data_IF_821863446576
#
_entry.id   IF_821863446576
#
_cell.length_a   1.000
_cell.length_b   1.000
_cell.length_c   1.000
_cell.angle_alpha   90.00
_cell.angle_beta   90.00
_cell.angle_gamma   90.00
#
_symmetry.space_group_name_H-M   'P 1'
#
loop_
_entity.id
_entity.type
_entity.pdbx_description
1 polymer ?
#
# COMPACT_ATOMS: atom_id res chain seq x y z
N UNK A 1 -8.20 34.58 0.07
CA UNK A 1 -7.62 34.51 2.02
C UNK A 1 -6.84 32.98 1.64
N UNK A 2 -5.26 33.49 1.16
CA UNK A 2 -4.64 32.35 0.83
C UNK A 2 -3.85 32.08 2.29
N UNK A 3 -4.00 30.97 3.02
CA UNK A 3 -3.84 30.64 4.20
C UNK A 3 -1.99 29.72 3.70
N UNK A 4 -1.11 30.58 3.86
CA UNK A 4 0.63 29.74 3.53
C UNK A 4 0.19 28.85 5.02
N UNK A 5 0.06 27.04 4.36
CA UNK A 5 0.38 26.37 5.23
C UNK A 5 1.65 25.99 5.62
N UNK A 6 2.77 26.27 5.06
CA UNK A 6 4.10 26.66 5.14
C UNK A 6 4.75 26.50 6.83
N UNK A 7 3.61 27.31 7.27
CA UNK A 7 4.51 27.31 8.70
C UNK A 7 4.24 26.53 9.84
N UNK A 8 3.11 25.54 9.61
CA UNK A 8 2.39 24.34 10.94
C UNK A 8 3.27 23.18 10.35
N UNK A 9 4.67 23.21 9.62
CA UNK A 9 4.64 21.39 9.85
C UNK A 9 6.09 21.23 10.68
N UNK A 10 6.15 20.33 11.54
CA UNK A 10 7.13 19.92 12.29
C UNK A 10 8.28 20.24 11.43
N UNK A 11 9.12 20.36 11.71
CA UNK A 11 10.50 20.05 11.25
C UNK A 11 11.39 18.76 11.84
N UNK A 12 11.91 17.95 11.22
CA UNK A 12 12.72 16.56 11.47
C UNK A 12 12.00 15.71 12.35
N UNK A 13 12.34 14.12 11.97
CA UNK A 13 13.23 12.68 11.67
C UNK A 13 12.78 11.90 11.60
N UNK A 14 13.19 11.37 10.24
CA UNK A 14 12.79 9.55 9.62
C UNK A 14 11.94 9.08 10.57
N UNK A 15 10.34 9.07 10.01
CA UNK A 15 9.81 7.86 9.88
C UNK A 15 9.32 6.90 9.19
N UNK A 16 9.42 5.59 8.87
CA UNK A 16 9.20 4.67 8.12
C UNK A 16 8.51 3.87 9.15
N UNK A 17 6.82 3.74 8.43
CA UNK A 17 5.71 3.38 8.76
C UNK A 17 4.97 2.15 8.14
N UNK A 18 4.52 1.11 8.39
CA UNK A 18 3.80 0.39 7.76
C UNK A 18 2.33 0.53 6.94
N UNK A 19 2.38 0.02 5.84
CA UNK A 19 0.52 0.24 4.96
C UNK A 19 -0.56 0.97 5.80
N UNK A 20 -0.23 2.10 5.51
CA UNK A 20 -1.56 2.93 5.53
C UNK A 20 -1.99 3.87 4.34
N UNK A 21 -2.96 4.41 4.51
CA UNK A 21 -3.17 6.10 3.20
C UNK A 21 -3.13 6.83 3.66
N UNK A 22 -1.39 7.24 3.74
CA UNK A 22 -1.32 8.55 4.77
C UNK A 22 0.24 8.07 4.67
N UNK A 23 1.44 6.65 4.44
CA UNK A 23 2.30 6.47 4.66
C UNK A 23 3.49 7.51 4.35
N UNK A 24 3.72 8.06 5.34
CA UNK A 24 5.51 9.06 4.89
C UNK A 24 6.85 8.23 4.62
N UNK A 25 7.45 9.08 3.91
CA UNK A 25 8.55 8.29 3.83
C UNK A 25 9.87 9.69 3.58
N UNK A 26 10.26 10.30 4.81
CA UNK A 26 10.60 11.50 4.43
C UNK A 26 12.10 11.21 3.86
N UNK A 27 12.28 9.89 2.78
CA UNK A 27 13.42 9.76 2.14
C UNK A 27 13.70 10.22 0.90
N UNK A 28 12.80 10.70 0.66
CA UNK A 28 13.05 10.74 -1.10
C UNK A 28 12.90 9.62 -1.85
N UNK A 29 13.22 8.75 -1.37
CA UNK A 29 12.66 7.50 -2.06
C UNK A 29 11.62 7.08 -2.87
N UNK A 30 11.60 6.12 -3.42
CA UNK A 30 10.88 5.23 -4.22
C UNK A 30 9.92 4.42 -2.61
N UNK A 31 8.57 4.45 -2.44
CA UNK A 31 7.54 4.05 -1.42
C UNK A 31 6.39 3.07 -2.23
N UNK A 32 6.80 1.84 -1.35
CA UNK A 32 4.98 1.22 -1.48
C UNK A 32 4.29 2.10 -0.78
N UNK A 33 3.02 2.79 -1.25
CA UNK A 33 2.38 3.48 -0.73
C UNK A 33 1.30 2.98 -0.22
N UNK A 34 0.55 1.68 -0.96
CA UNK A 34 -0.30 0.46 -0.76
C UNK A 34 -1.35 1.56 -0.82
N UNK A 35 -1.56 2.43 -1.95
CA UNK A 35 -2.59 3.48 -2.22
C UNK A 35 -2.52 4.89 -1.41
N UNK A 36 -1.46 5.12 -0.29
CA UNK A 36 -1.40 5.89 0.68
C UNK A 36 -0.79 7.58 0.01
N UNK A 37 0.03 7.27 -0.79
CA UNK A 37 0.71 8.93 -0.84
C UNK A 37 0.67 9.27 -2.41
N UNK A 38 0.31 10.37 -2.04
CA UNK A 38 0.45 11.37 -3.79
C UNK A 38 1.48 12.09 -3.47
N UNK A 39 2.56 11.65 -4.39
CA UNK A 39 3.55 12.48 -5.12
C UNK A 39 3.51 14.02 -5.08
N UNK A 40 3.85 14.30 -3.83
CA UNK A 40 4.85 16.51 -3.69
C UNK A 40 4.69 16.79 -2.18
N UNK A 41 4.30 15.92 -1.66
CA UNK A 41 4.23 16.74 -0.12
C UNK A 41 5.57 15.60 0.96
N UNK A 42 6.01 14.68 0.30
CA UNK A 42 7.00 13.81 0.77
C UNK A 42 8.06 13.21 0.60
N UNK A 43 7.26 12.39 -1.44
CA UNK A 43 7.67 11.45 -1.61
C UNK A 43 8.10 11.72 -2.94
N UNK A 44 9.07 11.77 -3.57
CA UNK A 44 9.57 11.51 -5.13
C UNK A 44 8.44 10.97 -5.94
N UNK A 45 8.50 9.53 -5.46
CA UNK A 45 7.88 8.66 -6.86
C UNK A 45 6.96 7.33 -5.68
N UNK A 46 5.78 7.29 -6.01
CA UNK A 46 5.09 6.72 -5.02
C UNK A 46 4.32 5.44 -6.11
N UNK A 47 3.97 4.28 -5.33
CA UNK A 47 3.38 3.28 -6.14
C UNK A 47 1.98 2.89 -5.51
N UNK A 48 1.18 2.51 -6.35
CA UNK A 48 -0.14 2.14 -6.14
C UNK A 48 -0.20 0.77 -6.45
N UNK A 49 -1.75 -0.04 -5.80
CA UNK A 49 -1.58 -1.27 -6.41
C UNK A 49 -3.57 -1.47 -6.55
N UNK A 50 -4.07 -1.59 -7.51
CA UNK A 50 -5.33 -1.40 -7.81
C UNK A 50 -5.86 -3.40 -8.01
N UNK A 51 -5.38 -4.31 -7.25
CA UNK A 51 -5.91 -5.13 -6.96
C UNK A 51 -7.32 -5.47 -5.69
N UNK A 52 -8.02 -6.43 -5.86
CA UNK A 52 -9.41 -6.64 -5.30
C UNK A 52 -9.35 -6.12 -4.06
N UNK A 53 -8.51 -6.37 -2.95
CA UNK A 53 -8.52 -5.92 -1.35
C UNK A 53 -7.51 -4.28 -0.95
N UNK A 54 -7.41 -3.61 -2.03
CA UNK A 54 -7.37 -2.48 -1.89
C UNK A 54 -8.38 -0.91 -1.74
N UNK A 55 -8.41 0.36 -1.85
CA UNK A 55 -9.25 0.92 -1.53
C UNK A 55 -9.86 1.25 -2.61
N UNK A 56 -9.25 1.00 -4.08
CA UNK A 56 -10.20 0.60 -5.71
C UNK A 56 -9.36 -0.55 -6.36
N UNK A 57 -10.10 -1.17 -7.06
CA UNK A 57 -9.15 -1.87 -7.77
C UNK A 57 -9.61 -1.45 -9.33
N UNK A 58 -9.11 -2.19 -10.59
CA UNK A 58 -8.82 -2.59 -11.35
C UNK A 58 -8.93 -3.85 -12.15
N UNK A 59 -9.02 -5.07 -11.50
CA UNK A 59 -9.44 -6.63 -11.24
C UNK A 59 -7.79 -6.78 -10.63
N UNK A 60 -6.97 -6.79 -11.40
CA UNK A 60 -5.17 -6.31 -11.43
C UNK A 60 -4.93 -5.23 -11.90
N UNK A 61 -3.79 -4.76 -11.19
CA UNK A 61 -3.10 -3.46 -11.85
C UNK A 61 -2.42 -2.66 -10.52
N UNK A 62 -1.95 -1.50 -11.57
CA UNK A 62 -1.17 -0.61 -10.35
C UNK A 62 -0.90 0.80 -11.24
N UNK A 63 -0.26 1.52 -10.11
CA UNK A 63 0.44 3.05 -10.84
C UNK A 63 1.59 3.46 -10.26
N UNK A 64 2.84 3.48 -11.28
CA UNK A 64 3.91 4.34 -10.28
C UNK A 64 3.50 5.95 -10.75
N UNK A 65 3.46 6.74 -10.06
CA UNK A 65 3.19 8.07 -10.06
C UNK A 65 5.08 9.30 -9.68
N UNK A 66 5.16 10.21 -10.53
CA UNK A 66 6.51 10.94 -9.67
C UNK A 66 6.57 11.78 -10.58
N UNK A 67 7.19 12.75 -9.56
CA UNK A 67 7.65 14.30 -10.49
C UNK A 67 8.64 14.68 -11.02
N UNK A 68 9.28 13.48 -10.71
CA UNK A 68 10.57 13.48 -11.74
C UNK A 68 10.53 13.52 -13.43
N UNK A 69 10.79 14.34 -14.13
CA UNK A 69 10.48 14.26 -15.67
C UNK A 69 11.09 12.89 -15.75
N UNK A 70 12.75 13.10 -15.61
CA UNK A 70 13.71 12.13 -15.99
C UNK A 70 13.16 10.57 -15.19
N UNK A 71 12.79 10.20 -14.04
CA UNK A 71 12.52 9.28 -13.33
C UNK A 71 11.42 8.77 -14.63
N UNK A 72 10.33 9.90 -15.13
CA UNK A 72 8.70 9.21 -15.40
C UNK A 72 9.44 8.71 -16.97
N UNK A 73 10.38 9.22 -17.58
CA UNK A 73 11.03 8.63 -18.99
C UNK A 73 11.67 7.53 -18.41
N UNK A 74 12.25 7.13 -17.37
CA UNK A 74 12.94 6.07 -17.28
C UNK A 74 11.91 4.92 -17.42
N UNK A 75 11.08 4.99 -16.18
CA UNK A 75 10.20 4.48 -15.86
C UNK A 75 8.89 3.90 -17.19
N UNK A 76 8.96 4.87 -17.96
CA UNK A 76 7.84 4.27 -19.04
C UNK A 76 9.07 3.65 -20.05
N UNK A 77 10.50 3.83 -20.37
CA UNK A 77 11.12 3.15 -21.17
C UNK A 77 10.79 1.90 -20.75
N UNK A 78 11.08 1.49 -19.24
CA UNK A 78 11.41 0.42 -18.34
C UNK A 78 10.13 -0.72 -18.48
N UNK A 79 9.18 -0.25 -19.01
CA UNK A 79 7.48 -0.41 -19.02
C UNK A 79 7.34 -1.27 -20.35
N UNK A 80 7.72 -0.59 -21.29
CA UNK A 80 7.51 -0.59 -22.41
C UNK A 80 8.51 -0.64 -23.46
N UNK A 81 9.07 -2.21 -22.66
CA UNK A 81 9.96 -2.96 -23.53
C UNK A 81 11.89 -2.95 -23.23
N UNK A 82 11.99 -1.52 -22.52
CA UNK A 82 13.59 -0.89 -22.56
C UNK A 82 13.41 0.60 -23.54
N UNK A 83 12.24 0.62 -24.65
CA UNK A 83 12.28 1.37 -25.55
C UNK A 83 12.64 3.12 -25.11
N UNK A 84 13.81 3.31 -26.21
CA UNK A 84 13.94 4.80 -26.09
C UNK A 84 13.00 5.77 -26.71
N UNK A 85 11.87 5.40 -27.73
CA UNK A 85 10.88 6.12 -28.40
C UNK A 85 9.97 6.27 -27.27
N UNK A 86 9.24 7.66 -27.00
CA UNK A 86 7.90 7.68 -26.11
C UNK A 86 6.76 7.98 -26.91
N UNK A 87 6.83 7.36 -28.17
CA UNK A 87 5.92 7.81 -28.99
C UNK A 87 4.32 6.96 -28.55
N UNK A 88 3.06 7.54 -28.45
CA UNK A 88 1.56 6.75 -27.95
C UNK A 88 1.67 5.67 -28.92
N UNK A 89 0.97 4.32 -28.68
CA UNK A 89 0.73 3.57 -29.22
C UNK A 89 -0.77 4.37 -30.27
N UNK A 90 -0.41 4.52 -31.85
CA UNK A 90 -1.25 4.87 -33.14
C UNK A 90 -1.02 6.44 -33.06
N UNK A 91 0.24 6.95 -32.61
CA UNK A 91 0.88 8.15 -33.09
C UNK A 91 2.18 7.90 -33.44
N UNK A 92 2.70 7.92 -34.32
CA UNK A 92 4.06 7.74 -35.37
C UNK A 92 4.51 8.94 -35.17
N UNK A 93 6.17 9.08 -34.62
CA UNK A 93 7.09 10.59 -34.99
C UNK A 93 6.60 11.55 -33.96
N UNK A 94 6.21 11.04 -32.62
CA UNK A 94 6.10 12.22 -32.08
C UNK A 94 7.38 12.40 -31.42
N UNK A 95 8.48 11.64 -31.49
CA UNK A 95 9.44 12.09 -30.83
C UNK A 95 10.57 12.64 -31.73
N UNK A 96 9.92 13.38 -33.21
CA UNK A 96 10.64 13.71 -33.99
C UNK A 96 12.19 13.04 -34.35
N UNK A 97 11.98 11.67 -34.54
CA UNK A 97 13.40 11.13 -34.39
C UNK A 97 13.12 9.30 -35.17
N UNK A 98 11.76 8.95 -35.57
CA UNK A 98 11.60 7.85 -36.51
C UNK A 98 11.92 7.73 -37.86
N UNK A 99 12.97 7.18 -37.73
CA UNK A 99 14.76 6.60 -38.62
C UNK A 99 15.46 7.59 -38.90
N UNK A 100 15.53 8.77 -37.64
CA UNK A 100 16.69 9.47 -37.48
C UNK A 100 17.67 8.78 -36.35
N UNK A 101 18.14 7.70 -36.43
CA UNK A 101 18.81 7.28 -35.57
C UNK A 101 19.94 5.98 -35.90
N UNK A 102 21.04 6.19 -35.83
CA UNK A 102 22.14 5.14 -36.31
C UNK A 102 22.74 4.38 -35.38
N UNK A 103 22.59 3.41 -35.24
CA UNK A 103 23.48 1.95 -34.49
C UNK A 103 24.36 1.16 -35.41
N UNK A 104 25.60 1.06 -34.79
CA UNK A 104 26.98 0.53 -35.46
C UNK A 104 26.66 0.67 -37.16
N UNK A 105 26.74 2.00 -37.19
CA UNK A 105 26.41 2.64 -38.83
C UNK A 105 25.09 2.06 -39.78
N UNK A 106 24.19 1.61 -39.00
CA UNK A 106 22.97 0.97 -39.89
C UNK A 106 21.82 2.16 -39.08
N UNK A 107 20.94 3.26 -40.29
CA UNK A 107 20.20 3.61 -40.02
C UNK A 107 18.72 2.94 -39.58
N UNK A 108 18.48 3.20 -38.17
CA UNK A 108 17.23 2.02 -37.54
C UNK A 108 16.07 3.09 -37.17
N UNK A 109 14.79 2.62 -37.18
CA UNK A 109 14.13 2.92 -36.50
C UNK A 109 13.79 2.98 -34.74
N UNK A 110 13.80 4.22 -34.55
CA UNK A 110 13.49 4.44 -33.32
C UNK A 110 12.79 3.53 -32.22
N UNK A 111 11.80 3.90 -33.17
CA UNK A 111 10.72 2.44 -32.10
C UNK A 111 11.22 1.31 -31.77
N UNK A 112 12.74 0.58 -32.23
CA UNK A 112 12.97 -0.52 -32.35
C UNK A 112 14.44 0.03 -31.47
N UNK A 113 14.87 1.03 -31.03
CA UNK A 113 15.75 1.26 -30.17
C UNK A 113 15.70 1.20 -28.59
N UNK A 114 16.51 0.37 -27.88
CA UNK A 114 15.84 -0.31 -26.54
C UNK A 114 17.13 0.24 -25.27
N UNK A 115 17.01 1.66 -24.87
CA UNK A 115 18.35 1.96 -24.15
C UNK A 115 17.98 1.86 -23.12
N UNK A 116 17.33 0.65 -22.64
CA UNK A 116 17.19 0.26 -21.31
C UNK A 116 17.01 -1.70 -21.12
N UNK A 117 17.31 -2.21 -19.96
CA UNK A 117 16.61 -3.79 -20.01
C UNK A 117 15.11 -3.51 -19.38
N UNK A 118 14.45 -3.53 -20.24
CA UNK A 118 12.86 -3.78 -20.35
C UNK A 118 12.07 -4.60 -19.97
N UNK A 119 10.75 -4.65 -19.86
CA UNK A 119 9.72 -5.57 -19.17
C UNK A 119 8.34 -5.37 -20.38
N UNK A 120 7.22 -5.57 -20.14
CA UNK A 120 6.06 -5.42 -20.84
C UNK A 120 5.18 -5.13 -19.85
N UNK A 121 5.03 -4.41 -18.45
CA UNK A 121 4.01 -4.13 -17.58
C UNK A 121 2.80 -3.29 -17.62
N UNK A 122 2.63 -3.18 -19.29
CA UNK A 122 1.24 -1.82 -19.79
C UNK A 122 -0.02 -2.76 -19.17
N UNK A 123 -1.00 -1.90 -18.94
CA UNK A 123 -2.09 -1.60 -18.23
C UNK A 123 -2.93 -1.65 -19.70
N UNK A 124 -4.15 -2.52 -19.71
CA UNK A 124 -5.13 -2.47 -20.86
C UNK A 124 -6.15 -1.49 -20.74
N UNK A 125 -6.50 -0.81 -21.82
CA UNK A 125 -7.88 -0.01 -21.41
C UNK A 125 -9.02 -0.14 -20.87
N UNK A 126 -9.38 -1.89 -20.97
CA UNK A 126 -10.31 -2.60 -20.26
C UNK A 126 -9.61 -1.89 -18.38
N UNK A 127 -8.54 -2.23 -18.16
CA UNK A 127 -8.56 -1.92 -16.29
C UNK A 127 -8.32 -0.45 -16.17
N UNK A 128 -8.07 0.50 -17.33
CA UNK A 128 -7.75 1.82 -16.91
C UNK A 128 -9.41 2.30 -17.08
N UNK A 129 -10.47 1.70 -17.79
CA UNK A 129 -11.89 2.32 -17.36
C UNK A 129 -12.34 1.80 -16.34
N UNK A 130 -12.73 0.59 -15.95
CA UNK A 130 -13.19 0.45 -14.39
C UNK A 130 -12.10 0.95 -13.40
N UNK A 131 -11.18 1.65 -13.18
CA UNK A 131 -10.14 2.39 -12.33
C UNK A 131 -11.11 3.94 -12.51
N UNK A 132 -11.44 4.82 -13.28
CA UNK A 132 -11.41 6.04 -13.65
C UNK A 132 -12.97 5.56 -12.78
N UNK A 133 -13.40 4.54 -12.85
CA UNK A 133 -15.12 4.76 -12.21
C UNK A 133 -14.66 4.20 -10.67
N UNK A 134 -13.92 3.59 -10.68
CA UNK A 134 -13.37 3.81 -9.32
C UNK A 134 -12.91 5.01 -8.24
N UNK A 135 -12.12 5.83 -9.41
CA UNK A 135 -11.56 6.96 -8.71
C UNK A 135 -12.90 7.87 -8.30
N UNK A 136 -13.73 7.76 -9.30
CA UNK A 136 -14.84 8.78 -8.57
C UNK A 136 -16.04 8.45 -7.34
N UNK A 137 -15.86 6.93 -6.48
CA UNK A 137 -16.02 6.99 -6.06
C UNK A 137 -15.01 6.83 -4.03
N UNK A 138 -13.72 6.88 -4.66
CA UNK A 138 -12.50 6.61 -3.81
C UNK A 138 -12.76 7.45 -2.79
N UNK A 139 -13.31 8.69 -3.09
CA UNK A 139 -13.81 9.90 -1.76
C UNK A 139 -14.44 9.08 -0.84
N UNK A 140 -15.51 8.81 -0.97
CA UNK A 140 -16.72 8.38 0.00
C UNK A 140 -16.27 7.05 0.42
N UNK A 141 -15.52 6.30 -0.10
CA UNK A 141 -14.47 5.12 0.43
C UNK A 141 -13.80 4.90 1.42
N UNK A 142 -12.80 5.76 1.41
CA UNK A 142 -11.75 6.66 2.04
C UNK A 142 -12.72 6.74 3.50
N UNK A 143 -13.67 7.89 3.71
CA UNK A 143 -14.56 8.41 4.34
C UNK A 143 -15.23 7.48 5.26
N UNK A 144 -15.79 6.76 4.53
CA UNK A 144 -16.23 5.11 4.88
C UNK A 144 -15.28 4.52 5.64
N UNK A 145 -14.00 3.72 5.19
CA UNK A 145 -13.01 3.68 5.91
C UNK A 145 -12.79 4.25 7.48
N UNK A 146 -12.39 5.19 7.32
CA UNK A 146 -12.66 6.36 8.57
C UNK A 146 -13.75 5.92 9.27
N UNK A 147 -14.86 5.80 9.35
CA UNK A 147 -15.87 6.24 9.93
C UNK A 147 -15.39 4.56 10.75
N UNK A 148 -15.42 3.70 9.72
CA UNK A 148 -15.40 2.18 10.12
C UNK A 148 -14.08 1.57 10.74
N UNK A 149 -13.32 2.06 10.98
CA UNK A 149 -12.10 2.34 11.40
C UNK A 149 -12.25 3.13 13.22
N UNK A 150 -12.91 3.92 13.57
CA UNK A 150 -12.93 4.52 14.30
C UNK A 150 -14.25 4.13 15.47
N UNK A 151 -14.99 3.66 14.75
CA UNK A 151 -16.13 2.31 14.85
C UNK A 151 -15.37 0.94 16.15
N UNK A 152 -14.77 0.48 15.51
CA UNK A 152 -13.86 -0.62 15.59
C UNK A 152 -13.04 -0.28 16.92
N UNK A 153 -12.46 1.13 16.61
CA UNK A 153 -11.68 1.66 17.77
C UNK A 153 -12.55 1.96 18.85
N UNK A 154 -13.52 2.39 18.71
CA UNK A 154 -14.30 3.09 20.46
C UNK A 154 -14.91 1.66 20.52
N UNK A 155 -15.22 0.77 19.94
CA UNK A 155 -15.31 -0.81 20.77
C UNK A 155 -14.65 -1.53 21.09
N UNK A 156 -13.19 -1.45 20.92
CA UNK A 156 -11.93 -2.22 21.33
C UNK A 156 -11.13 -1.38 22.15
N UNK A 157 -11.11 -0.27 22.90
CA UNK A 157 -10.29 1.20 23.58
C UNK A 157 -9.97 0.59 24.86
N UNK A 158 -10.80 -0.37 25.63
CA UNK A 158 -10.99 -1.11 26.30
C UNK A 158 -9.84 -2.53 26.78
N UNK A 159 -9.70 -3.00 25.72
CA UNK A 159 -9.10 -4.29 25.33
C UNK A 159 -7.47 -4.24 25.61
N UNK A 160 -7.34 -3.02 25.71
CA UNK A 160 -5.18 -2.64 26.19
C UNK A 160 -4.80 -3.38 26.99
N UNK A 161 -5.44 -4.07 27.65
CA UNK A 161 -4.81 -5.35 28.35
C UNK A 161 -4.22 -6.73 27.58
N UNK A 162 -4.89 -6.55 26.51
CA UNK A 162 -4.52 -7.93 25.54
C UNK A 162 -4.30 -7.38 24.55
N UNK A 163 -4.57 -6.44 23.89
CA UNK A 163 -3.71 -5.80 22.82
C UNK A 163 -3.02 -4.07 22.84
N UNK A 164 -2.07 -4.40 21.58
CA UNK A 164 -1.29 -2.77 21.37
C UNK A 164 -2.72 -2.42 20.44
N UNK A 165 -3.05 -1.64 20.62
CA UNK A 165 -4.16 -0.88 19.63
C UNK A 165 -3.62 -0.35 18.71
N UNK A 166 -4.37 -0.27 17.26
CA UNK A 166 -3.54 0.65 16.17
C UNK A 166 -3.27 2.18 16.52
N UNK A 167 -2.50 3.12 16.83
CA UNK A 167 -2.10 4.28 16.73
C UNK A 167 -2.17 5.18 15.40
N UNK A 168 -3.06 6.05 15.15
CA UNK A 168 -2.00 6.76 14.03
C UNK A 168 -1.86 7.64 14.48
N UNK A 169 -0.32 8.31 13.50
CA UNK A 169 0.79 8.95 13.50
C UNK A 169 -0.36 10.75 12.49
N UNK A 170 -1.01 9.94 11.40
CA UNK A 170 -1.53 11.20 10.69
C UNK A 170 -2.87 11.29 11.11
N UNK A 171 -3.62 12.52 11.58
CA UNK A 171 -4.88 13.15 11.35
C UNK A 171 -5.36 12.14 10.15
N UNK A 172 -6.99 11.91 10.02
CA UNK A 172 -7.96 11.72 9.19
C UNK A 172 -7.06 10.19 8.22
N UNK A 173 -6.78 9.52 8.42
CA UNK A 173 -5.80 8.45 7.93
C UNK A 173 -7.04 7.44 7.43
N UNK A 174 -7.60 7.26 6.18
CA UNK A 174 -8.24 5.80 5.82
C UNK A 174 -7.60 4.84 6.06
N UNK A 175 -7.75 3.41 6.70
CA UNK A 175 -6.91 2.39 7.05
C UNK A 175 -7.37 1.34 6.25
N UNK A 176 -6.90 0.35 5.81
CA UNK A 176 -6.63 -0.70 5.17
C UNK A 176 -7.82 -1.83 5.70
N UNK A 177 -7.10 -1.95 6.93
CA UNK A 177 -7.87 -3.15 8.05
C UNK A 177 -7.52 -2.41 9.66
N UNK A 178 -7.82 -3.07 10.44
CA UNK A 178 -7.53 -2.33 11.69
C UNK A 178 -6.49 -3.87 12.54
N UNK A 179 -5.34 -3.51 12.18
CA UNK A 179 -4.75 -4.38 12.90
C UNK A 179 -4.38 -4.11 14.74
N UNK A 180 -3.84 -5.41 14.91
CA UNK A 180 -3.97 -5.87 15.92
C UNK A 180 -3.00 -6.91 16.82
N UNK A 181 -2.44 -6.24 17.84
CA UNK A 181 -0.57 -7.05 17.91
C UNK A 181 -0.86 -7.45 19.57
N UNK A 182 -1.00 -8.58 20.27
CA UNK A 182 -1.36 -9.10 20.95
C UNK A 182 -0.30 -9.15 22.04
N UNK A 183 -0.03 -8.71 22.93
CA UNK A 183 0.51 -8.83 24.34
C UNK A 183 1.05 -9.84 24.85
N UNK A 184 2.63 -9.71 25.20
CA UNK A 184 3.13 -11.21 25.79
C UNK A 184 2.27 -11.75 26.73
N UNK A 185 1.95 -10.74 28.01
CA UNK A 185 1.00 -11.44 28.92
C UNK A 185 -0.54 -11.90 28.69
N UNK A 186 -1.20 -11.40 27.52
CA UNK A 186 -2.83 -11.78 26.97
C UNK A 186 -2.89 -13.04 27.82
N UNK A 187 -2.15 -13.91 27.66
CA UNK A 187 -2.86 -15.40 28.33
C UNK A 187 -3.54 -16.20 27.30
N UNK A 188 -3.14 -15.73 25.87
CA UNK A 188 -3.47 -16.57 24.52
C UNK A 188 -2.49 -16.73 23.76
N UNK A 189 -2.65 -17.36 22.84
CA UNK A 189 -1.88 -17.18 21.34
C UNK A 189 -2.68 -16.54 19.82
N UNK A 190 -2.09 -15.95 18.71
CA UNK A 190 -2.92 -15.67 17.62
C UNK A 190 -3.26 -16.59 16.98
N UNK A 191 -3.26 -17.72 17.13
CA UNK A 191 -3.83 -18.82 16.28
C UNK A 191 -5.35 -18.79 17.18
N UNK A 192 -5.35 -18.98 18.87
CA UNK A 192 -6.67 -19.78 19.65
C UNK A 192 -7.60 -17.74 19.26
N UNK A 193 -7.38 -17.03 18.97
CA UNK A 193 -8.33 -15.70 18.62
C UNK A 193 -8.44 -15.61 17.39
N UNK A 194 -7.79 -15.93 16.43
CA UNK A 194 -7.75 -16.17 14.95
C UNK A 194 -9.10 -16.71 14.32
N UNK A 195 -8.17 -18.28 14.94
CA UNK A 195 -9.06 -19.29 14.87
C UNK A 195 -10.63 -18.98 15.25
N UNK A 196 -11.13 -18.68 16.44
CA UNK A 196 -12.44 -17.86 16.85
C UNK A 196 -12.84 -17.07 16.09
N UNK A 197 -12.31 -16.13 15.94
CA UNK A 197 -12.70 -15.49 14.84
C UNK A 197 -13.32 -16.00 13.67
N UNK A 198 -12.44 -16.51 12.82
CA UNK A 198 -12.83 -17.50 11.20
C UNK A 198 -13.88 -18.41 11.73
N UNK A 199 -13.82 -19.58 13.04
CA UNK A 199 -14.75 -19.85 13.10
C UNK A 199 -16.63 -19.24 13.13
N UNK A 200 -16.06 -18.32 14.24
CA UNK A 200 -17.46 -16.97 14.08
C UNK A 200 -18.18 -16.33 12.76
N UNK A 201 -17.47 -16.87 11.52
CA UNK A 201 -17.27 -16.00 10.03
C UNK A 201 -16.85 -14.28 9.99
N UNK A 202 -15.88 -14.14 11.30
CA UNK A 202 -15.28 -12.84 11.40
C UNK A 202 -13.64 -13.17 10.42
N UNK A 203 -13.73 -12.84 9.18
CA UNK A 203 -12.45 -12.91 8.59
C UNK A 203 -11.09 -12.16 9.28
N UNK A 204 -10.21 -12.59 9.29
CA UNK A 204 -9.12 -12.18 9.64
C UNK A 204 -7.90 -12.42 9.00
N UNK A 205 -6.51 -11.82 9.03
CA UNK A 205 -5.42 -11.65 8.34
C UNK A 205 -3.99 -11.52 8.86
N UNK A 206 -3.06 -12.22 8.69
CA UNK A 206 -2.02 -12.41 9.23
C UNK A 206 -1.45 -10.59 8.93
N UNK A 207 -0.40 -10.17 9.36
CA UNK A 207 0.41 -9.12 8.61
C UNK A 207 1.40 -9.28 7.58
N UNK A 208 0.71 -9.80 6.91
CA UNK A 208 1.62 -10.31 4.90
C UNK A 208 2.62 -11.17 5.16
N UNK A 209 4.16 -11.09 4.66
CA UNK A 209 5.18 -11.54 4.94
C UNK A 209 5.78 -11.37 7.17
N UNK A 210 5.22 -10.69 7.77
CA UNK A 210 5.44 -10.61 8.94
C UNK A 210 7.20 -9.99 8.86
N UNK A 211 7.88 -11.15 9.24
CA UNK A 211 9.21 -11.22 9.40
C UNK A 211 9.81 -11.65 8.35
N UNK A 212 9.77 -10.76 7.25
CA UNK A 212 10.46 -11.03 6.02
C UNK A 212 11.62 -11.92 5.62
N UNK A 213 12.66 -12.02 6.62
CA UNK A 213 13.79 -12.59 7.24
C UNK A 213 13.68 -13.87 7.33
N UNK A 214 12.24 -13.95 7.92
CA UNK A 214 11.90 -15.92 8.68
C UNK A 214 11.13 -16.48 7.45
N UNK A 215 11.21 -15.74 5.79
CA UNK A 215 10.20 -15.97 4.80
C UNK A 215 10.71 -17.21 4.54
N UNK A 216 10.24 -18.27 4.20
CA UNK A 216 11.46 -19.52 3.21
C UNK A 216 11.80 -19.09 1.93
N UNK A 217 11.24 -18.22 1.08
CA UNK A 217 11.92 -17.51 -0.06
C UNK A 217 13.29 -16.52 0.52
N UNK A 218 13.14 -16.19 1.28
CA UNK A 218 14.48 -15.24 1.77
C UNK A 218 15.51 -15.88 2.91
N UNK A 219 15.41 -16.94 2.82
CA UNK A 219 16.78 -17.52 3.90
C UNK A 219 17.62 -18.30 2.38
N UNK A 220 19.01 -17.61 3.50
CA UNK A 220 20.13 -17.24 2.54
C UNK A 220 20.43 -16.42 1.63
N UNK A 221 19.69 -15.52 1.72
CA UNK A 221 19.43 -14.18 0.84
C UNK A 221 19.89 -13.26 1.55
N UNK A 222 21.35 -12.66 1.54
CA UNK A 222 22.22 -11.70 2.39
C UNK A 222 21.55 -10.82 2.23
N UNK A 223 21.72 -9.90 3.80
CA UNK A 223 20.82 -8.57 3.57
C UNK A 223 21.66 -7.82 5.36
N UNK A 224 21.46 -6.75 4.97
CA UNK A 224 22.42 -6.16 5.94
C UNK A 224 21.05 -5.95 7.43
N UNK A 225 21.32 -6.32 8.59
CA UNK A 225 20.00 -5.70 9.42
C UNK A 225 20.32 -6.18 11.00
N UNK A 226 20.24 -5.06 11.69
CA UNK A 226 20.34 -5.25 13.34
C UNK A 226 18.93 -6.17 13.34
N UNK A 227 19.03 -6.69 15.21
CA UNK A 227 18.39 -7.49 15.24
C UNK A 227 16.68 -6.93 14.87
N UNK A 228 15.72 -7.36 14.45
CA UNK A 228 14.02 -7.31 14.27
C UNK A 228 13.30 -7.33 15.17
N UNK A 229 13.47 -6.95 16.69
CA UNK A 229 12.42 -7.57 17.68
C UNK A 229 10.58 -7.09 17.17
N UNK A 230 10.45 -5.65 16.61
CA UNK A 230 9.30 -5.26 16.56
C UNK A 230 8.52 -6.43 15.23
N UNK A 231 9.85 -6.87 14.31
CA UNK A 231 9.14 -7.51 13.55
C UNK A 231 8.49 -8.85 13.66
N UNK A 232 9.41 -9.31 14.69
CA UNK A 232 8.89 -10.68 15.40
C UNK A 232 7.88 -10.21 15.68
N UNK A 233 7.88 -9.93 17.06
CA UNK A 233 6.19 -9.29 17.62
C UNK A 233 5.23 -9.18 16.65
N UNK A 234 5.39 -8.31 15.51
CA UNK A 234 4.21 -8.71 14.67
C UNK A 234 4.45 -9.92 13.77
N UNK A 235 5.31 -10.11 13.65
CA UNK A 235 5.22 -12.00 12.69
C UNK A 235 4.53 -13.02 13.73
N UNK A 236 4.70 -12.61 15.04
CA UNK A 236 3.93 -13.90 16.05
C UNK A 236 2.85 -13.55 16.55
N UNK A 237 2.51 -12.69 16.79
CA UNK A 237 1.21 -11.87 17.61
C UNK A 237 0.33 -10.82 17.07
N UNK A 238 0.80 -10.16 15.75
CA UNK A 238 -0.07 -9.23 14.91
C UNK A 238 -0.81 -10.08 13.67
N UNK A 239 -1.91 -9.60 14.01
CA UNK A 239 -3.04 -9.76 12.73
C UNK A 239 -3.81 -8.46 12.67
N UNK A 240 -4.81 -8.68 11.75
CA UNK A 240 -5.80 -7.63 11.50
C UNK A 240 -7.26 -7.89 10.72
N UNK A 241 -8.51 -7.36 11.24
CA UNK A 241 -9.50 -7.63 11.12
C UNK A 241 -10.14 -6.49 9.98
N UNK A 242 -11.52 -7.10 9.07
CA UNK A 242 -11.98 -5.53 8.46
C UNK A 242 -12.51 -4.34 8.55
N UNK A 243 -11.72 -3.79 7.93
CA UNK A 243 -12.78 -2.28 8.20
C UNK A 243 -12.66 -1.45 7.15
N UNK A 244 -12.60 -2.02 5.93
CA UNK A 244 -13.26 -1.71 4.47
C UNK A 244 -14.73 -1.11 4.46
N UNK A 245 -14.61 -0.37 3.15
CA UNK A 245 -15.80 0.44 3.18
C UNK A 245 -17.13 -0.33 2.84
N UNK A 246 -17.04 -1.18 2.72
CA UNK A 246 -18.45 -2.77 2.66
C UNK A 246 -18.88 -2.69 3.56
N UNK A 247 -18.11 -2.52 4.77
CA UNK A 247 -19.11 -3.13 5.99
C UNK A 247 -20.06 -2.08 6.49
N UNK A 248 -20.79 -2.21 7.21
CA UNK A 248 -21.88 -1.82 8.03
C UNK A 248 -21.75 -1.82 9.17
N UNK A 249 -22.27 -0.86 10.36
CA UNK A 249 -21.59 -1.27 11.84
C UNK A 249 -22.15 -2.21 12.77
N UNK A 250 -23.17 -2.69 11.98
CA UNK A 250 -23.75 -4.11 12.62
C UNK A 250 -22.61 -5.04 12.21
N UNK A 251 -21.74 -5.43 11.23
CA UNK A 251 -21.30 -6.27 11.24
C UNK A 251 -19.87 -5.56 11.89
N UNK A 252 -19.69 -4.72 12.18
CA UNK A 252 -18.36 -4.59 12.85
C UNK A 252 -18.76 -4.72 14.84
N UNK A 253 -19.45 -3.83 15.00
CA UNK A 253 -20.38 -5.05 16.26
C UNK A 253 -20.09 -6.30 16.67
N UNK A 254 -20.12 -7.15 15.61
CA UNK A 254 -20.64 -8.31 15.65
C UNK A 254 -19.08 -8.87 15.85
N UNK A 255 -17.92 -8.20 15.11
CA UNK A 255 -16.63 -8.53 15.01
C UNK A 255 -15.80 -7.98 15.94
N UNK A 256 -16.64 -7.20 16.75
CA UNK A 256 -16.14 -6.52 18.59
C UNK A 256 -16.78 -7.74 19.66
N UNK A 257 -17.81 -7.60 19.29
CA UNK A 257 -18.53 -8.60 20.21
C UNK A 257 -17.72 -10.24 20.14
N UNK A 258 -17.44 -10.69 19.04
CA UNK A 258 -16.64 -12.22 19.29
C UNK A 258 -15.72 -11.95 19.57
N UNK A 259 -14.74 -10.85 19.24
CA UNK A 259 -13.10 -10.57 20.08
C UNK A 259 -13.64 -10.44 21.83
N UNK A 260 -14.73 -9.46 22.39
CA UNK A 260 -14.90 -9.91 23.52
C UNK A 260 -15.02 -11.29 24.15
N UNK A 261 -16.23 -12.06 23.44
CA UNK A 261 -16.44 -13.55 24.02
C UNK A 261 -15.21 -14.38 24.05
N UNK A 262 -14.36 -14.24 22.98
CA UNK A 262 -13.05 -14.81 23.06
C UNK A 262 -12.10 -14.24 24.59
N UNK A 263 -12.29 -12.70 24.58
CA UNK A 263 -11.05 -12.36 25.82
C UNK A 263 -12.43 -12.66 27.29
N UNK A 264 -13.20 -13.11 27.39
CA UNK A 264 -14.00 -13.44 28.37
C UNK A 264 -14.22 -14.90 28.92
N UNK A 265 -13.16 -15.88 28.31
CA UNK A 265 -12.66 -17.06 28.21
C UNK A 265 -11.49 -17.32 29.04
N UNK A 266 -10.33 -16.00 28.88
CA UNK A 266 -8.90 -16.15 29.21
C UNK A 266 -8.82 -15.62 30.40
#
# INVERSE_FOLDING_TARGET
MDIEIGSYLPKHTVDVGCHVLGNFCTSGEVVDSCDGCFPGQDTRTATFSFFPAHFMSTGEGGMVLTNDTSEFMRLRSMRDWGRDCWCEPGHDDTCGRRFDYTIDGVQYDHKYIYSHIGYNLKATDLQAAVGLEQLKKLPAFLDKRRQNFAHLYNNLRDTEDWFYLPVSYKPDTAWFGFPLTIRDDAGFTRREITRHLEDSGVATRLMFGGNITRQPAYKGVDYDADPLPNADRVFSSGFWIGSWHGLNFDQLDYASERIYEFLSKV
#
